data_IF_697962646121
#
_entry.id   IF_697962646121
#
_cell.length_a   1.000
_cell.length_b   1.000
_cell.length_c   1.000
_cell.angle_alpha   90.00
_cell.angle_beta   90.00
_cell.angle_gamma   90.00
#
_symmetry.space_group_name_H-M   'P 1'
#
loop_
_entity.id
_entity.type
_entity.pdbx_description
1 polymer ?
#
# COMPACT_ATOMS: atom_id res chain seq x y z
N UNK A 1 -9.14 -8.65 17.58
CA UNK A 1 -8.76 -9.38 15.79
C UNK A 1 -9.14 -8.18 15.54
N UNK A 2 -8.37 -7.52 14.56
CA UNK A 2 -8.80 -6.32 13.69
C UNK A 2 -9.54 -6.50 12.48
N UNK A 3 -9.49 -5.48 11.82
CA UNK A 3 -10.30 -5.80 10.68
C UNK A 3 -9.85 -6.23 9.55
N UNK A 4 -10.94 -7.61 8.69
CA UNK A 4 -10.69 -8.36 7.58
C UNK A 4 -9.87 -7.52 6.21
N UNK A 5 -8.29 -7.54 6.17
CA UNK A 5 -8.10 -6.31 5.12
C UNK A 5 -7.49 -7.54 3.67
N UNK A 6 -6.99 -7.03 2.61
CA UNK A 6 -6.39 -8.01 1.41
C UNK A 6 -6.09 -6.93 0.93
N UNK A 7 -4.51 -7.31 0.60
CA UNK A 7 -3.43 -6.87 -0.10
C UNK A 7 -2.85 -7.63 -1.82
N UNK A 8 -2.68 -7.06 -2.55
CA UNK A 8 -2.42 -7.31 -3.53
C UNK A 8 -1.06 -7.08 -4.19
N UNK A 9 -0.13 -8.14 -4.30
CA UNK A 9 1.81 -7.52 -4.78
C UNK A 9 1.39 -8.47 -6.16
N UNK A 10 1.36 -7.56 -7.48
CA UNK A 10 1.62 -8.20 -8.83
C UNK A 10 2.81 -7.75 -9.69
N UNK A 11 3.55 -8.74 -9.59
CA UNK A 11 4.83 -8.40 -10.81
C UNK A 11 4.77 -7.77 -12.13
N UNK A 12 3.48 -7.25 -12.92
CA UNK A 12 3.41 -6.35 -13.93
C UNK A 12 3.46 -7.42 -15.19
N UNK A 13 3.44 -8.69 -14.92
CA UNK A 13 3.34 -9.66 -15.89
C UNK A 13 1.99 -9.95 -16.57
N UNK A 14 1.79 -10.92 -17.38
CA UNK A 14 0.60 -11.59 -17.97
C UNK A 14 -0.64 -11.77 -17.36
N UNK A 15 -0.25 -12.27 -16.20
CA UNK A 15 -1.68 -12.70 -15.41
C UNK A 15 -1.58 -11.43 -14.27
N UNK A 16 -2.15 -10.74 -14.57
CA UNK A 16 -2.49 -9.67 -13.66
C UNK A 16 -4.19 -9.65 -12.37
N UNK A 17 -3.86 -9.25 -11.91
CA UNK A 17 -5.06 -8.99 -10.78
C UNK A 17 -5.61 -7.67 -11.10
N UNK A 18 -5.80 -7.38 -12.07
CA UNK A 18 -6.44 -6.15 -12.02
C UNK A 18 -7.99 -5.87 -11.81
N UNK A 19 -9.02 -7.35 -12.00
CA UNK A 19 -10.03 -7.14 -11.74
C UNK A 19 -10.20 -7.79 -10.32
N UNK A 20 -9.09 -7.70 -9.59
CA UNK A 20 -9.48 -7.99 -8.07
C UNK A 20 -9.50 -6.42 -7.50
N UNK A 21 -10.01 -6.87 -6.19
CA UNK A 21 -10.25 -5.62 -5.23
C UNK A 21 -9.88 -5.62 -3.89
N UNK A 22 -9.06 -4.58 -3.54
CA UNK A 22 -7.78 -5.27 -2.47
C UNK A 22 -7.61 -3.43 -1.46
N UNK A 23 -7.47 -3.40 -0.13
CA UNK A 23 -7.50 -2.73 0.42
C UNK A 23 -6.12 -2.11 -0.03
N UNK A 24 -5.00 -2.92 -0.19
CA UNK A 24 -4.04 -2.29 -0.95
C UNK A 24 -3.04 -2.92 -2.53
N UNK A 25 -2.76 -2.27 -2.66
CA UNK A 25 -2.20 -2.72 -4.02
C UNK A 25 -0.65 -2.28 -4.57
N UNK A 26 0.26 -3.35 -4.56
CA UNK A 26 1.40 -2.72 -4.64
C UNK A 26 1.48 -3.68 -6.60
N UNK A 27 1.99 -2.46 -7.74
CA UNK A 27 2.02 -3.43 -8.53
C UNK A 27 3.16 -2.40 -9.09
N UNK A 28 4.34 -4.00 -9.60
CA UNK A 28 5.59 -3.53 -10.23
C UNK A 28 5.36 -2.52 -11.79
N UNK A 29 6.05 -1.48 -11.60
CA UNK A 29 5.98 -0.80 -13.33
C UNK A 29 7.76 -1.06 -13.06
N UNK A 30 7.85 -1.08 -14.77
CA UNK A 30 8.89 -0.99 -15.46
C UNK A 30 9.78 -0.12 -15.07
N UNK A 31 11.23 -0.11 -14.72
CA UNK A 31 11.75 0.83 -14.72
C UNK A 31 13.51 0.40 -15.28
N UNK A 32 14.01 1.12 -15.67
CA UNK A 32 15.23 0.45 -16.19
C UNK A 32 16.50 -0.32 -15.56
N UNK A 33 16.36 0.18 -13.91
CA UNK A 33 17.13 -0.68 -13.11
C UNK A 33 17.18 -1.07 -12.05
N UNK A 34 15.88 -1.00 -11.61
CA UNK A 34 15.35 -1.24 -10.55
C UNK A 34 13.68 -1.26 -10.43
N UNK A 35 13.39 -2.60 -9.65
CA UNK A 35 11.97 -2.10 -9.62
C UNK A 35 11.12 -1.53 -8.27
N UNK A 36 10.33 -0.46 -9.54
CA UNK A 36 9.67 0.39 -8.85
C UNK A 36 8.07 0.11 -8.67
N UNK A 37 7.45 0.17 -7.46
CA UNK A 37 6.37 -0.55 -7.40
C UNK A 37 4.97 0.85 -7.46
N UNK A 38 3.70 0.97 -8.07
CA UNK A 38 2.86 1.72 -8.20
C UNK A 38 2.17 1.19 -6.80
N UNK A 39 1.95 2.09 -5.26
CA UNK A 39 1.09 1.78 -4.69
C UNK A 39 -0.18 2.81 -4.36
N UNK A 40 -0.93 1.89 -4.31
CA UNK A 40 -2.69 2.27 -4.63
C UNK A 40 -3.69 1.78 -3.28
N UNK A 41 -4.53 2.41 -3.44
CA UNK A 41 -5.69 2.06 -2.17
C UNK A 41 -6.93 1.77 -2.50
N UNK A 42 -7.95 0.96 -1.64
CA UNK A 42 -9.15 0.99 -1.89
C UNK A 42 -9.90 1.06 -3.58
N UNK A 43 -9.50 -0.71 -3.97
CA UNK A 43 -10.41 -0.66 -5.33
C UNK A 43 -9.29 -1.63 -6.01
N UNK A 44 -9.72 -1.55 -7.38
CA UNK A 44 -9.37 -2.42 -8.52
C UNK A 44 -8.00 -1.96 -9.44
N UNK A 45 -7.59 -2.71 -10.48
CA UNK A 45 -6.78 -2.18 -11.41
C UNK A 45 -6.77 -0.40 -12.32
N UNK A 46 -8.39 -0.42 -12.07
CA UNK A 46 -9.42 0.66 -12.10
C UNK A 46 -9.50 2.13 -11.32
N UNK A 47 -10.12 1.71 -10.62
CA UNK A 47 -10.88 2.41 -9.65
C UNK A 47 -9.78 2.60 -8.18
N UNK A 48 -8.90 1.85 -7.76
CA UNK A 48 -8.03 2.09 -6.57
C UNK A 48 -7.30 3.32 -6.74
N UNK A 49 -7.21 4.41 -5.61
CA UNK A 49 -6.89 5.64 -5.37
C UNK A 49 -5.53 5.65 -5.46
N UNK A 50 -4.48 6.24 -6.42
CA UNK A 50 -3.16 6.11 -6.60
C UNK A 50 -2.48 7.16 -5.54
N UNK A 51 -1.07 6.19 -4.50
CA UNK A 51 -0.61 6.79 -3.81
C UNK A 51 0.28 7.41 -4.21
N UNK A 52 1.44 6.86 -4.65
CA UNK A 52 3.31 6.73 -5.27
C UNK A 52 3.53 6.13 -6.16
N UNK A 53 4.56 6.14 -6.38
CA UNK A 53 5.55 5.51 -7.31
C UNK A 53 6.84 5.01 -6.43
N UNK A 54 6.95 4.12 -5.39
CA UNK A 54 8.14 3.93 -5.23
C UNK A 54 8.87 2.68 -4.72
N UNK A 55 10.11 2.65 -4.43
CA UNK A 55 11.14 1.50 -4.68
C UNK A 55 10.69 0.69 -3.50
N UNK A 56 11.18 -0.64 -3.81
CA UNK A 56 10.44 -1.98 -3.25
C UNK A 56 10.25 -1.36 -1.78
N UNK A 57 11.43 -1.64 -0.99
CA UNK A 57 11.43 -0.90 0.71
C UNK A 57 10.03 -0.18 1.12
N UNK A 58 10.53 1.19 0.39
CA UNK A 58 9.27 1.87 0.52
C UNK A 58 7.78 1.79 0.35
N UNK A 59 7.75 1.02 -0.88
CA UNK A 59 6.29 0.73 -1.30
C UNK A 59 5.80 -0.51 0.32
N UNK A 60 6.71 -1.56 0.55
CA UNK A 60 5.97 -2.68 1.58
C UNK A 60 6.15 -1.48 2.76
N UNK A 61 6.73 -0.44 3.54
CA UNK A 61 6.47 0.54 4.32
C UNK A 61 5.11 1.34 4.42
N UNK A 62 4.61 1.85 3.22
CA UNK A 62 3.64 2.41 2.86
C UNK A 62 2.76 1.11 3.30
N UNK A 63 2.68 -0.28 2.51
CA UNK A 63 1.51 -1.06 2.63
C UNK A 63 1.37 -1.15 4.13
N UNK A 64 2.22 -1.73 4.84
CA UNK A 64 2.65 -1.93 6.59
C UNK A 64 1.69 -0.60 6.92
N UNK A 65 2.38 0.73 6.54
CA UNK A 65 1.48 1.55 7.30
C UNK A 65 -0.16 2.02 7.20
N UNK A 66 -0.67 1.76 6.02
CA UNK A 66 -2.15 1.72 5.50
C UNK A 66 -2.11 0.54 6.46
N UNK A 67 -2.48 -0.69 6.39
CA UNK A 67 -2.35 -1.56 7.41
C UNK A 67 -2.74 -1.21 8.60
N UNK A 68 -1.88 -0.73 9.18
CA UNK A 68 -1.82 -0.02 10.80
C UNK A 68 -2.87 1.05 11.18
N UNK A 69 -2.87 2.05 10.12
CA UNK A 69 -3.63 3.23 10.33
C UNK A 69 -5.32 2.60 10.27
N UNK A 70 -5.79 1.72 9.56
CA UNK A 70 -6.73 1.13 9.03
C UNK A 70 -6.98 -0.17 10.53
N UNK A 71 -6.51 -0.60 10.91
CA UNK A 71 -6.38 -1.27 12.27
C UNK A 71 -6.25 -0.66 13.66
N UNK A 72 -5.82 0.53 13.54
CA UNK A 72 -6.31 1.66 14.42
C UNK A 72 -7.58 2.23 14.56
N UNK A 73 -8.17 2.48 13.28
CA UNK A 73 -9.87 2.95 13.12
C UNK A 73 -10.55 1.85 13.62
N UNK A 74 -10.77 1.11 13.77
CA UNK A 74 -11.54 -0.06 13.69
C UNK A 74 -11.58 -1.35 13.46
N UNK A 75 -12.59 -2.40 14.23
CA UNK A 75 -12.71 -3.84 13.82
C UNK A 75 -13.38 -3.50 12.27
N UNK A 76 -14.06 -2.58 11.36
CA UNK A 76 -14.87 -2.38 10.56
C UNK A 76 -14.22 -1.79 9.47
N UNK A 77 -13.39 -1.19 9.71
CA UNK A 77 -12.52 0.00 9.09
C UNK A 77 -11.49 -0.35 7.71
N UNK A 78 -11.57 -0.29 6.51
CA UNK A 78 -10.97 -0.10 5.87
C UNK A 78 -10.35 0.67 5.23
N UNK A 79 -9.06 0.92 4.35
CA UNK A 79 -8.19 1.66 3.54
C UNK A 79 -9.25 2.78 2.81
N UNK A 80 -10.30 2.41 2.19
CA UNK A 80 -11.56 3.35 2.12
C UNK A 80 -11.84 4.38 2.54
N UNK A 81 -11.83 4.02 4.01
CA UNK A 81 -12.27 5.14 5.01
C UNK A 81 -10.91 6.11 5.36
N UNK A 82 -10.27 5.92 5.09
CA UNK A 82 -8.77 6.63 5.63
C UNK A 82 -9.42 8.36 4.44
N UNK A 83 -9.01 9.33 5.59
CA UNK A 83 -9.43 10.84 5.56
C UNK A 83 -8.17 11.35 4.44
N UNK A 84 -8.72 12.26 3.25
CA UNK A 84 -7.74 12.68 2.64
C UNK A 84 -6.28 13.45 3.42
N UNK A 85 -6.11 13.65 4.33
CA UNK A 85 -4.71 13.77 5.78
C UNK A 85 -4.03 12.67 5.37
N UNK A 86 -4.69 11.52 5.33
CA UNK A 86 -3.85 10.26 6.34
C UNK A 86 -3.12 9.47 4.44
N UNK A 87 -4.22 9.79 3.74
CA UNK A 87 -3.57 9.24 2.16
C UNK A 87 -2.29 10.31 1.44
N UNK A 88 -2.84 11.03 1.87
CA UNK A 88 -1.51 12.35 1.38
C UNK A 88 -0.25 12.43 2.39
N UNK A 89 -0.41 11.36 3.80
CA UNK A 89 0.81 11.28 4.24
C UNK A 89 1.25 9.31 4.50
N UNK A 90 0.74 8.96 3.60
CA UNK A 90 1.29 7.73 2.57
C UNK A 90 1.82 8.37 1.55
N UNK A 91 1.30 8.79 1.05
CA UNK A 91 2.11 9.20 -0.03
C UNK A 91 3.32 9.78 0.12
N UNK A 92 3.63 11.01 0.94
CA UNK A 92 4.45 11.48 1.25
C UNK A 92 5.40 10.67 1.95
N UNK A 93 5.29 9.19 2.53
CA UNK A 93 5.82 8.42 3.16
C UNK A 93 7.31 8.42 3.15
N UNK A 94 8.21 8.44 3.84
CA UNK A 94 10.00 8.40 3.78
C UNK A 94 10.23 7.60 4.94
N UNK A 95 10.99 6.48 4.73
CA UNK A 95 10.86 5.17 5.68
C UNK A 95 12.17 5.86 6.32
N UNK A 96 11.32 5.65 8.07
CA UNK A 96 12.31 5.82 8.94
C UNK A 96 12.21 4.80 9.30
N UNK A 97 14.07 4.27 9.58
CA UNK A 97 14.68 3.00 9.85
C UNK A 97 13.66 3.14 11.49
N UNK A 98 13.24 1.70 11.63
CA UNK A 98 12.55 1.49 12.94
C UNK A 98 13.95 1.65 14.55
N UNK A 99 13.49 2.14 15.59
CA UNK A 99 14.38 2.72 16.64
C UNK A 99 15.28 1.10 16.61
N UNK A 100 16.21 1.06 16.88
CA UNK A 100 17.12 -0.08 16.80
C UNK A 100 17.05 -0.41 18.55
N UNK A 101 16.08 -1.38 18.60
CA UNK A 101 15.86 -2.56 19.88
C UNK A 101 17.11 -3.24 19.94
N UNK A 102 18.40 -2.97 20.19
CA UNK A 102 19.65 -3.89 21.08
C UNK A 102 19.90 -3.50 22.59
N UNK A 103 19.58 -4.58 23.26
CA UNK A 103 19.99 -4.53 24.33
C UNK A 103 21.29 -4.25 25.53
#
# INVERSE_FOLDING_TARGET
LGPKVSVIVDGGGQLTLDAVTADVRLRAVRADTASRWLVSVAGDGRTAKRLTVADEDAARDIAVAALRMVAEKGRDAHTRDLSGRQLESLASWHSTAPPSVLP
#
